data_IF_821437311943
#
_entry.id   IF_821437311943
#
_cell.length_a   1.000
_cell.length_b   1.000
_cell.length_c   1.000
_cell.angle_alpha   90.00
_cell.angle_beta   90.00
_cell.angle_gamma   90.00
#
_symmetry.space_group_name_H-M   'P 1'
#
loop_
_entity.id
_entity.type
_entity.pdbx_description
1 polymer ?
#
# COMPACT_ATOMS: atom_id res chain seq x y z
N UNK A 1 -12.77 -11.68 -2.38
CA UNK A 1 -11.96 -12.07 -1.23
C UNK A 1 -11.30 -10.78 0.02
N UNK A 2 -12.35 -10.65 0.99
CA UNK A 2 -11.99 -9.51 2.06
C UNK A 2 -10.72 -9.34 2.80
N UNK A 3 -10.14 -7.91 2.57
CA UNK A 3 -8.97 -7.59 3.38
C UNK A 3 -9.44 -7.31 5.00
N UNK A 4 -9.69 -9.06 5.58
CA UNK A 4 -10.10 -8.28 6.94
C UNK A 4 -8.78 -8.21 7.60
N UNK A 5 -8.22 -7.52 8.03
CA UNK A 5 -7.37 -7.63 9.37
C UNK A 5 -7.60 -7.77 10.51
N UNK A 6 -8.12 -9.17 10.75
CA UNK A 6 -8.68 -9.75 11.82
C UNK A 6 -7.00 -9.66 12.60
N UNK A 7 -6.69 -8.61 13.16
CA UNK A 7 -5.84 -8.91 14.00
C UNK A 7 -6.14 -10.35 14.93
N UNK A 8 -5.17 -11.59 14.79
CA UNK A 8 -5.84 -12.24 15.73
C UNK A 8 -4.23 -12.53 16.82
N UNK A 9 -4.82 -12.75 17.98
CA UNK A 9 -3.54 -13.19 19.01
C UNK A 9 -2.39 -14.15 18.71
N UNK A 10 -1.81 -13.57 19.42
CA UNK A 10 0.07 -14.07 18.97
C UNK A 10 -0.40 -15.75 18.74
N UNK A 11 -0.06 -16.13 17.27
CA UNK A 11 0.03 -17.92 17.37
C UNK A 11 0.07 -18.44 15.89
N UNK A 12 1.18 -18.46 15.37
CA UNK A 12 1.34 -19.65 14.40
C UNK A 12 1.65 -19.05 12.92
N UNK A 13 1.66 -17.90 12.74
CA UNK A 13 2.34 -17.29 11.72
C UNK A 13 3.30 -17.44 11.05
N UNK A 14 4.24 -18.73 11.20
CA UNK A 14 5.77 -19.26 11.28
C UNK A 14 6.04 -19.97 10.37
N UNK A 15 4.74 -20.49 9.60
CA UNK A 15 5.11 -21.78 8.23
C UNK A 15 4.55 -21.17 6.95
N UNK A 16 5.09 -20.28 6.15
CA UNK A 16 5.40 -19.71 5.06
C UNK A 16 6.73 -19.47 4.81
N UNK A 17 7.33 -20.17 3.88
CA UNK A 17 8.34 -20.14 3.21
C UNK A 17 8.99 -18.41 2.64
N UNK A 18 7.90 -18.13 1.90
CA UNK A 18 7.57 -16.59 1.67
C UNK A 18 7.44 -15.69 2.26
N UNK A 19 7.19 -15.65 3.47
CA UNK A 19 6.66 -15.04 4.49
C UNK A 19 8.44 -14.32 5.10
N UNK A 20 9.27 -15.31 5.45
CA UNK A 20 10.52 -15.57 5.98
C UNK A 20 11.64 -15.23 4.79
N UNK A 21 11.68 -15.30 3.54
CA UNK A 21 12.18 -14.71 2.57
C UNK A 21 11.88 -13.22 1.99
N UNK A 22 10.57 -12.88 2.22
CA UNK A 22 10.24 -11.53 2.43
C UNK A 22 10.70 -10.26 3.34
N UNK A 23 11.04 -11.19 5.05
CA UNK A 23 11.52 -10.52 5.87
C UNK A 23 13.62 -10.62 5.42
N UNK A 24 13.42 -11.45 5.18
CA UNK A 24 15.04 -11.69 4.90
C UNK A 24 15.75 -10.95 3.76
N UNK A 25 14.57 -10.18 2.55
CA UNK A 25 14.85 -9.18 1.51
C UNK A 25 14.44 -7.69 2.52
N UNK A 26 13.48 -7.32 3.24
CA UNK A 26 13.70 -6.45 3.98
C UNK A 26 14.90 -6.19 4.86
N UNK A 27 15.48 -7.51 5.25
CA UNK A 27 16.75 -7.11 6.44
C UNK A 27 17.68 -6.45 5.11
N UNK A 28 17.71 -7.19 3.88
CA UNK A 28 18.79 -6.58 2.95
C UNK A 28 18.70 -5.23 2.17
N UNK A 29 17.29 -4.83 2.41
CA UNK A 29 17.61 -3.79 1.77
C UNK A 29 18.39 -2.42 3.21
N UNK A 30 17.92 -2.63 4.57
CA UNK A 30 19.14 -2.00 5.64
C UNK A 30 20.72 -2.36 5.25
N UNK A 31 20.85 -2.94 4.33
CA UNK A 31 22.43 -3.23 4.02
C UNK A 31 22.64 -3.18 2.61
N UNK A 32 21.94 -2.78 1.91
CA UNK A 32 22.37 -2.21 0.65
C UNK A 32 22.43 -0.80 0.19
N UNK A 33 23.71 -0.31 -0.87
CA UNK A 33 23.34 0.89 -1.49
C UNK A 33 22.65 0.79 -2.98
N UNK A 34 21.08 0.33 -2.68
CA UNK A 34 20.34 0.15 -3.45
C UNK A 34 20.03 1.88 -3.56
N UNK A 35 19.61 2.35 -5.07
CA UNK A 35 18.68 3.50 -5.14
C UNK A 35 17.09 3.65 -4.65
N UNK A 36 17.07 4.80 -3.83
CA UNK A 36 15.63 4.49 -3.33
C UNK A 36 14.15 4.10 -4.13
N UNK A 37 14.00 3.97 -5.06
CA UNK A 37 13.42 4.02 -6.16
C UNK A 37 13.54 2.32 -6.61
N UNK A 38 14.36 2.07 -6.38
CA UNK A 38 14.74 -0.09 -6.53
C UNK A 38 14.50 -0.25 -5.61
N UNK A 39 14.82 0.22 -3.80
CA UNK A 39 13.88 -0.08 -3.07
C UNK A 39 12.65 0.03 -2.50
N UNK A 40 12.04 0.93 -3.33
CA UNK A 40 10.34 1.02 -3.21
C UNK A 40 9.70 0.39 -3.81
N UNK A 41 10.24 0.22 -5.18
CA UNK A 41 9.78 -1.35 -5.94
C UNK A 41 9.57 -2.38 -5.40
N UNK A 42 11.15 -3.18 -4.69
CA UNK A 42 10.84 -3.97 -4.19
C UNK A 42 9.94 -4.09 -2.44
N UNK A 43 9.80 -3.39 -2.31
CA UNK A 43 8.66 -3.28 -0.93
C UNK A 43 7.09 -3.61 -1.29
N UNK A 44 7.08 -3.18 -2.41
CA UNK A 44 5.81 -3.00 -3.01
C UNK A 44 5.70 -4.73 -3.54
N UNK A 45 6.49 -5.38 -4.56
CA UNK A 45 7.36 -6.30 -4.81
C UNK A 45 6.95 -7.49 -3.64
N UNK A 46 7.69 -7.25 -2.59
CA UNK A 46 7.51 -8.24 -1.40
C UNK A 46 5.82 -8.41 -0.80
N UNK A 47 5.30 -6.82 -0.72
CA UNK A 47 3.38 -6.96 -0.22
C UNK A 47 2.68 -7.61 -0.57
N UNK A 48 3.23 -7.61 -2.15
CA UNK A 48 2.13 -8.61 -3.06
C UNK A 48 2.99 -10.06 -3.07
N UNK A 49 3.96 -10.32 -2.81
CA UNK A 49 4.26 -11.87 -2.66
C UNK A 49 3.90 -12.30 -1.50
N UNK A 50 3.85 -11.16 0.24
CA UNK A 50 3.61 -11.87 1.54
C UNK A 50 2.57 -11.75 1.87
N UNK A 51 1.68 -11.40 1.23
CA UNK A 51 0.10 -11.02 1.53
C UNK A 51 -1.01 -11.76 0.40
N UNK A 52 -1.56 -12.85 0.51
CA UNK A 52 -2.14 -13.37 -0.85
C UNK A 52 -3.74 -12.67 -0.72
N UNK A 53 -3.69 -12.02 -0.35
CA UNK A 53 -4.94 -10.72 -0.53
C UNK A 53 -4.69 -9.56 -1.23
N UNK A 54 -3.48 -9.24 -1.75
CA UNK A 54 -2.83 -8.54 -2.51
C UNK A 54 -2.34 -8.22 -3.52
N UNK A 55 -3.43 -7.99 -4.62
CA UNK A 55 -3.14 -7.96 -5.96
C UNK A 55 -2.27 -7.14 -6.88
N UNK A 56 -1.96 -5.66 -5.89
CA UNK A 56 -1.15 -4.64 -6.13
C UNK A 56 -0.48 -4.26 -5.14
N UNK A 57 0.22 -2.79 -5.11
CA UNK A 57 1.15 -2.49 -4.12
C UNK A 57 1.80 -1.10 -5.02
N UNK A 58 1.51 0.08 -4.28
CA UNK A 58 2.59 1.36 -4.52
C UNK A 58 3.24 1.86 -3.22
N UNK A 59 3.99 2.08 -3.56
CA UNK A 59 5.11 2.91 -2.19
C UNK A 59 5.16 4.30 -2.72
N UNK A 60 5.02 5.38 -1.72
CA UNK A 60 5.03 6.77 -2.03
C UNK A 60 5.44 7.29 -1.25
N UNK A 61 6.80 8.11 -1.35
CA UNK A 61 7.40 9.20 -0.31
C UNK A 61 7.25 11.00 -1.02
N UNK A 62 6.81 11.08 -0.23
CA UNK A 62 6.51 12.80 -0.16
C UNK A 62 7.50 13.54 0.72
N UNK A 63 8.23 14.69 0.27
CA UNK A 63 8.84 15.45 0.57
C UNK A 63 8.65 16.60 0.48
N UNK A 64 8.55 17.60 2.10
CA UNK A 64 8.07 19.06 1.63
C UNK A 64 6.82 18.82 0.81
N UNK A 65 5.73 18.57 1.08
CA UNK A 65 4.81 18.79 0.18
C UNK A 65 4.49 17.89 -1.09
N UNK A 66 5.93 17.62 -1.88
CA UNK A 66 5.95 16.88 -3.05
C UNK A 66 6.18 15.18 -3.03
N UNK A 67 6.00 14.68 -3.98
CA UNK A 67 6.17 13.33 -4.33
C UNK A 67 7.69 13.24 -4.76
N UNK A 68 8.53 12.69 -3.90
CA UNK A 68 10.16 12.41 -3.90
C UNK A 68 9.67 11.28 -4.77
N UNK A 69 9.67 10.29 -4.54
CA UNK A 69 9.47 8.67 -5.08
C UNK A 69 7.97 8.35 -4.96
N UNK A 70 8.41 7.18 -6.08
CA UNK A 70 7.29 6.46 -6.36
C UNK A 70 7.42 5.03 -6.65
N UNK A 71 6.94 4.11 -6.95
CA UNK A 71 7.05 2.40 -7.50
C UNK A 71 5.88 1.96 -6.95
N UNK A 72 5.57 0.87 -8.07
CA UNK A 72 4.40 0.89 -8.44
C UNK A 72 4.11 -1.11 -8.69
N UNK A 73 3.37 -2.04 -8.17
CA UNK A 73 4.08 -3.40 -9.20
C UNK A 73 3.51 -3.41 -10.18
N UNK A 74 2.88 -2.65 -10.48
CA UNK A 74 1.86 -3.07 -12.02
C UNK A 74 1.09 -2.24 -12.48
N UNK A 75 0.67 -1.89 -13.39
CA UNK A 75 -0.07 -0.69 -14.20
C UNK A 75 -1.66 -0.03 -13.62
N UNK A 76 -2.60 -1.40 -12.92
CA UNK A 76 -3.89 -1.50 -11.57
C UNK A 76 -2.89 -0.50 -10.03
N UNK A 77 -2.07 -0.95 -9.68
CA UNK A 77 -1.41 0.21 -8.77
C UNK A 77 -1.28 1.38 -9.26
N UNK A 78 -0.78 1.79 -10.29
CA UNK A 78 -0.55 3.16 -10.46
C UNK A 78 -1.55 3.91 -11.10
N UNK A 79 -2.33 3.64 -11.30
CA UNK A 79 -3.96 4.08 -11.60
C UNK A 79 -4.61 4.31 -11.49
N UNK A 80 -4.52 2.96 -10.26
CA UNK A 80 -5.36 3.60 -8.75
C UNK A 80 -4.63 4.38 -7.79
N UNK A 81 -3.71 4.29 -7.55
CA UNK A 81 -3.03 5.41 -7.16
C UNK A 81 -2.77 6.60 -7.55
N UNK A 82 -2.86 6.80 -8.92
CA UNK A 82 -2.93 8.33 -9.56
C UNK A 82 -4.57 8.98 -9.22
N UNK A 83 -5.66 7.72 -9.47
CA UNK A 83 -6.93 8.44 -9.13
C UNK A 83 -7.07 9.03 -7.66
N UNK A 84 -6.11 8.90 -6.80
CA UNK A 84 -6.85 9.24 -5.43
C UNK A 84 -5.84 10.55 -5.25
N UNK A 85 -4.87 11.25 -6.35
CA UNK A 85 -4.28 12.01 -6.57
C UNK A 85 -5.08 13.05 -7.49
N UNK A 86 -5.40 12.20 -8.37
CA UNK A 86 -6.35 13.32 -9.08
C UNK A 86 -7.93 13.68 -9.05
N UNK A 87 -8.20 12.74 -7.59
CA UNK A 87 -9.42 13.42 -7.12
C UNK A 87 -9.53 14.42 -5.53
N UNK A 88 -8.03 14.30 -5.25
CA UNK A 88 -8.15 15.16 -4.22
C UNK A 88 -8.56 13.77 -3.19
N UNK A 89 -9.06 13.08 -2.94
CA UNK A 89 -9.54 11.58 -2.12
C UNK A 89 -8.79 10.62 -2.06
N UNK A 90 -8.71 10.02 -1.16
CA UNK A 90 -8.63 8.31 -0.77
C UNK A 90 -8.07 8.10 0.62
N UNK A 91 -7.52 6.96 0.79
CA UNK A 91 -6.82 6.03 1.77
C UNK A 91 -5.67 6.62 1.71
N UNK A 92 -5.00 6.53 1.12
CA UNK A 92 -3.55 6.84 0.76
C UNK A 92 -3.20 8.58 1.31
N UNK A 93 -4.28 9.59 0.68
CA UNK A 93 -3.80 11.01 1.23
C UNK A 93 -4.00 11.15 2.96
N UNK A 94 -5.58 10.53 3.28
CA UNK A 94 -5.81 10.49 4.10
C UNK A 94 -4.73 9.14 5.27
N UNK A 95 -4.45 8.91 5.11
CA UNK A 95 -2.93 7.81 5.96
C UNK A 95 -1.94 8.84 5.77
N UNK A 96 -1.55 9.50 5.05
CA UNK A 96 0.14 10.43 5.31
C UNK A 96 -0.60 11.73 5.98
N UNK A 97 -1.83 12.07 5.73
CA UNK A 97 -2.24 13.16 6.52
C UNK A 97 -2.56 13.19 8.48
N UNK A 98 -3.27 11.82 8.53
CA UNK A 98 -3.31 11.49 9.72
C UNK A 98 -2.15 10.51 10.76
N UNK A 99 -1.39 10.18 9.32
CA UNK A 99 0.10 9.27 9.85
C UNK A 99 -0.83 7.99 10.62
N UNK A 100 -2.10 7.69 9.95
CA UNK A 100 -2.89 6.33 10.53
C UNK A 100 -2.47 5.23 9.60
N UNK A 101 -2.73 4.11 9.56
CA UNK A 101 -3.26 3.07 8.47
C UNK A 101 -5.07 3.53 8.27
N UNK A 102 -5.10 3.66 7.25
CA UNK A 102 -6.33 3.69 6.67
C UNK A 102 -7.08 2.36 5.87
N UNK A 103 -8.13 2.19 6.06
CA UNK A 103 -8.49 1.13 5.50
C UNK A 103 -10.28 1.26 4.80
N UNK A 104 -10.21 1.49 3.04
CA UNK A 104 -11.41 1.45 2.25
C UNK A 104 -11.85 0.24 2.31
N UNK A 105 -12.68 -0.08 2.28
CA UNK A 105 -13.84 -1.05 1.65
C UNK A 105 -14.32 -0.82 0.71
N UNK A 106 -14.17 -0.76 -0.77
CA UNK A 106 -14.62 -0.22 -1.64
C UNK A 106 -16.12 -1.09 -1.69
N UNK A 107 -16.38 -1.88 -1.31
CA UNK A 107 -17.43 -3.07 -1.39
C UNK A 107 -18.68 -2.84 -0.82
N UNK A 108 -17.84 -1.97 -0.01
CA UNK A 108 -18.85 -1.99 1.28
C UNK A 108 -19.56 -0.98 1.13
N UNK A 109 -19.35 0.14 0.36
CA UNK A 109 -19.61 1.27 -0.21
C UNK A 109 -18.98 2.65 0.96
N UNK A 110 -18.23 2.81 1.49
CA UNK A 110 -17.30 3.86 2.05
C UNK A 110 -17.67 5.07 1.51
N UNK A 111 -18.37 5.63 2.20
CA UNK A 111 -18.96 7.18 2.00
C UNK A 111 -18.03 8.28 2.20
N UNK A 112 -16.41 7.70 2.77
CA UNK A 112 -15.49 9.24 2.83
C UNK A 112 -14.84 9.45 1.57
N UNK A 113 -14.72 9.25 0.60
CA UNK A 113 -14.43 9.13 -0.80
C UNK A 113 -15.14 8.74 -1.73
N UNK A 114 -15.99 9.55 -1.94
CA UNK A 114 -17.11 8.92 -3.17
C UNK A 114 -16.91 8.85 -4.50
N UNK A 115 -15.78 10.19 -4.61
CA UNK A 115 -15.16 10.22 -6.20
C UNK A 115 -14.42 9.18 -6.54
N UNK A 116 -12.82 8.47 -5.12
CA UNK A 116 -12.11 7.71 -5.56
C UNK A 116 -12.96 6.73 -5.81
N UNK A 117 -13.79 6.13 -4.74
CA UNK A 117 -14.53 4.77 -4.27
C UNK A 117 -15.05 4.32 -5.86
N UNK A 118 -15.86 5.30 -6.47
CA UNK A 118 -16.37 5.33 -8.05
C UNK A 118 -15.40 4.73 -8.74
N UNK A 119 -14.27 5.74 -9.08
CA UNK A 119 -12.95 4.88 -9.83
C UNK A 119 -12.55 3.74 -9.26
N UNK A 120 -11.95 3.20 -8.14
CA UNK A 120 -11.60 2.06 -7.46
C UNK A 120 -12.56 0.69 -8.48
N UNK A 121 -13.63 1.14 -7.69
CA UNK A 121 -14.99 0.38 -8.17
C UNK A 121 -14.53 -0.07 -9.93
N UNK A 122 -14.98 0.86 -10.58
CA UNK A 122 -14.09 1.08 -12.05
C UNK A 122 -13.08 0.44 -12.82
N UNK A 123 -12.17 0.26 -11.65
CA UNK A 123 -11.11 -0.86 -11.87
C UNK A 123 -11.07 -2.05 -11.32
N UNK A 124 -12.17 -2.41 -10.91
CA UNK A 124 -12.33 -3.95 -10.28
C UNK A 124 -11.34 -3.98 -8.44
N UNK A 125 -10.86 -2.92 -8.14
CA UNK A 125 -10.27 -2.85 -6.60
C UNK A 125 -11.90 -2.97 -5.58
N UNK A 126 -11.75 -4.06 -4.95
CA UNK A 126 -12.25 -4.61 -3.82
C UNK A 126 -12.14 -4.08 -2.64
N UNK A 127 -11.18 -3.30 -2.14
CA UNK A 127 -10.25 -2.43 -1.03
C UNK A 127 -9.27 -2.17 -1.20
N UNK A 128 -8.96 -1.22 -0.51
CA UNK A 128 -7.64 -0.66 -0.11
C UNK A 128 -7.08 -0.44 1.20
N UNK A 129 -5.96 -0.70 1.48
CA UNK A 129 -5.45 -0.76 3.10
C UNK A 129 -3.99 0.20 2.56
N UNK A 130 -4.04 1.97 2.66
CA UNK A 130 -2.91 2.78 3.05
C UNK A 130 -2.29 2.50 4.29
N UNK A 131 -0.64 2.34 4.48
CA UNK A 131 0.17 2.22 5.85
C UNK A 131 0.89 3.53 5.69
N UNK A 132 0.79 4.36 6.75
CA UNK A 132 1.98 5.67 6.70
C UNK A 132 3.31 5.29 6.52
N UNK A 133 4.13 5.30 5.99
CA UNK A 133 5.64 5.57 6.43
C UNK A 133 6.10 6.58 6.65
N UNK A 134 6.97 6.85 7.71
CA UNK A 134 7.05 7.66 8.74
C UNK A 134 8.90 7.55 9.26
N UNK A 135 9.45 8.55 8.48
CA UNK A 135 10.77 8.48 8.58
C UNK A 135 11.92 9.93 8.61
N UNK A 136 11.91 10.28 9.59
CA UNK A 136 12.92 11.51 9.82
C UNK A 136 12.15 13.01 9.08
N UNK A 137 10.83 12.89 9.29
CA UNK A 137 10.12 13.99 8.68
C UNK A 137 9.65 13.72 7.20
N UNK A 138 10.15 12.61 6.50
CA UNK A 138 9.68 12.17 5.27
C UNK A 138 8.79 11.46 5.61
N UNK A 139 7.28 12.16 4.50
CA UNK A 139 6.21 11.28 5.07
C UNK A 139 5.35 10.09 3.54
N UNK A 140 5.50 9.09 3.87
CA UNK A 140 4.84 8.33 2.85
C UNK A 140 3.29 7.10 2.73
N UNK A 141 3.29 6.64 1.87
CA UNK A 141 2.37 6.08 2.33
C UNK A 141 2.54 4.67 0.98
N UNK A 142 2.31 3.33 1.66
CA UNK A 142 2.36 2.14 1.10
C UNK A 142 0.81 1.67 0.89
N UNK A 143 0.37 1.54 0.02
CA UNK A 143 -0.43 0.97 -0.64
C UNK A 143 -1.03 0.04 -1.14
N UNK A 144 -2.01 -0.94 -0.42
CA UNK A 144 -1.86 -2.37 -0.81
C UNK A 144 -3.55 -2.48 -1.56
N UNK A 145 -3.78 -3.07 -2.46
CA UNK A 145 -4.61 -3.16 -3.75
C UNK A 145 -5.10 -4.53 -3.82
N UNK A 146 -6.54 -4.48 -3.03
CA UNK A 146 -7.54 -5.92 -3.31
C UNK A 146 -8.55 -6.13 -4.57
N UNK A 147 -8.60 -6.97 -5.46
CA UNK A 147 -9.61 -6.96 -6.59
C UNK A 147 -10.72 -7.68 -5.83
N UNK A 148 -11.68 -7.20 -6.54
CA UNK A 148 -13.12 -8.09 -6.45
C UNK A 148 -13.03 -9.65 -6.20
#
# INVERSE_FOLDING_TARGET
MRLIVALPSVGNWLQTEGFLQSFADLASLLISEETVDTTLRRIGDLAVLGLPACDAASVSLVEADRVASTAFTNDLAEAADGDQYATGEGPCLSSIEERNAVLCDVLAGDERWPRFRDLALARGVGSVLSLPLVVDGIVGSLNLYSMI
#
